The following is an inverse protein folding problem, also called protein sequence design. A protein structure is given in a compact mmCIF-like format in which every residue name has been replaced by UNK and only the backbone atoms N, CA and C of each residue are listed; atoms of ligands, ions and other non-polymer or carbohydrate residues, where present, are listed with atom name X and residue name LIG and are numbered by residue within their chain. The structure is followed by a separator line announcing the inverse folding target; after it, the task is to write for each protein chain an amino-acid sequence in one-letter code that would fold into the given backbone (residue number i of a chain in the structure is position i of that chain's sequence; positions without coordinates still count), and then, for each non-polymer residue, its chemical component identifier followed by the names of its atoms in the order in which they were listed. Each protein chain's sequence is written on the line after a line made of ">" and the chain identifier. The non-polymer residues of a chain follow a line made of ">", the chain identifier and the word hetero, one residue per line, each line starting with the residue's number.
data_IF_842135444374
#
_entry.id   IF_842135444374
#
_cell.length_a   1.000
_cell.length_b   1.000
_cell.length_c   1.000
_cell.angle_alpha   90.00
_cell.angle_beta   90.00
_cell.angle_gamma   90.00
#
_symmetry.space_group_name_H-M   'P 1'
#
loop_
_entity.id
_entity.type
_entity.pdbx_description
1 polymer ?
#
# COMPACT_ATOMS: atom_id res chain seq x y z
N UNK A 1 68.70 -33.73 -9.09
CA UNK A 1 68.04 -32.54 -8.32
C UNK A 1 66.68 -32.48 -8.67
N UNK A 2 65.94 -32.73 -7.53
CA UNK A 2 64.68 -32.81 -8.27
C UNK A 2 63.89 -31.25 -7.56
N UNK A 3 63.27 -30.88 -8.56
CA UNK A 3 61.87 -29.45 -9.01
C UNK A 3 60.50 -29.95 -7.89
N UNK A 4 60.19 -29.53 -7.25
CA UNK A 4 58.86 -29.83 -7.05
C UNK A 4 57.66 -28.73 -8.01
N UNK A 5 56.76 -29.31 -7.94
CA UNK A 5 55.13 -28.74 -8.40
C UNK A 5 54.88 -27.98 -8.27
N UNK A 6 53.74 -26.95 -9.53
CA UNK A 6 53.30 -26.15 -9.21
C UNK A 6 51.88 -26.21 -10.01
N UNK A 7 50.78 -26.38 -9.56
CA UNK A 7 49.41 -26.53 -10.13
C UNK A 7 48.55 -25.04 -10.29
N UNK A 8 48.27 -24.50 -11.26
CA UNK A 8 47.07 -23.20 -11.57
C UNK A 8 46.19 -23.60 -10.43
N UNK A 9 45.88 -23.11 -9.31
CA UNK A 9 44.09 -22.66 -8.67
C UNK A 9 43.48 -22.40 -9.94
N UNK A 10 42.11 -23.25 -9.82
CA UNK A 10 41.12 -22.30 -10.77
C UNK A 10 40.29 -21.41 -10.19
N UNK A 11 40.24 -20.66 -10.13
CA UNK A 11 38.75 -19.81 -8.73
C UNK A 11 37.54 -19.95 -9.82
N UNK A 12 36.92 -20.92 -9.57
CA UNK A 12 35.47 -20.25 -9.86
C UNK A 12 34.88 -19.01 -8.63
N UNK A 13 34.78 -17.95 -9.92
CA UNK A 13 33.74 -16.43 -9.57
C UNK A 13 32.49 -17.68 -9.70
N UNK A 14 31.99 -17.53 -8.86
CA UNK A 14 30.56 -17.57 -8.28
C UNK A 14 29.70 -16.16 -8.28
N UNK A 15 28.75 -16.22 -9.52
CA UNK A 15 28.16 -15.05 -9.37
C UNK A 15 26.64 -15.69 -8.62
N UNK A 16 26.41 -14.60 -7.83
CA UNK A 16 25.45 -14.87 -6.87
C UNK A 16 24.23 -13.57 -7.14
N UNK A 17 23.14 -14.35 -8.23
CA UNK A 17 22.48 -13.82 -8.79
C UNK A 17 21.62 -12.72 -7.83
N UNK A 18 21.61 -11.80 -6.92
CA UNK A 18 20.47 -10.95 -6.37
C UNK A 18 19.40 -10.91 -6.54
N UNK A 19 18.51 -11.95 -5.33
CA UNK A 19 17.46 -12.05 -5.71
C UNK A 19 16.42 -10.79 -6.18
N UNK A 20 15.99 -10.25 -6.94
CA UNK A 20 14.60 -9.21 -7.51
C UNK A 20 13.68 -9.43 -6.27
N UNK A 21 13.22 -8.62 -5.54
CA UNK A 21 12.58 -8.46 -4.59
C UNK A 21 10.57 -8.40 -4.86
N UNK A 22 10.21 -10.18 -5.61
CA UNK A 22 9.15 -9.82 -6.50
C UNK A 22 8.27 -9.45 -5.53
N UNK A 23 7.71 -8.09 -6.37
CA UNK A 23 6.45 -7.58 -6.05
C UNK A 23 5.08 -8.86 -5.56
N UNK A 24 5.33 -9.48 -4.43
CA UNK A 24 4.42 -10.16 -4.17
C UNK A 24 2.95 -9.58 -3.44
N UNK A 25 1.98 -10.78 -4.66
CA UNK A 25 0.66 -10.25 -4.66
C UNK A 25 0.25 -10.76 -3.00
N UNK A 26 -0.25 -10.32 -2.33
CA UNK A 26 -0.79 -10.41 -1.01
C UNK A 26 -2.25 -10.91 -0.94
N UNK A 27 -2.64 -11.33 0.06
CA UNK A 27 -4.33 -11.28 0.16
C UNK A 27 -4.58 -10.15 1.12
N UNK A 28 -4.90 -9.21 0.88
CA UNK A 28 -5.91 -7.98 1.22
C UNK A 28 -7.02 -8.15 1.95
N UNK A 29 -7.54 -8.15 2.76
CA UNK A 29 -9.03 -7.84 3.17
C UNK A 29 -9.71 -6.71 3.44
N UNK A 30 -10.59 -6.24 3.00
CA UNK A 30 -11.40 -5.42 3.17
C UNK A 30 -12.40 -5.32 3.78
N UNK A 31 -13.50 -4.32 4.92
CA UNK A 31 -14.31 -4.64 5.16
C UNK A 31 -14.92 -3.24 4.61
N UNK A 32 -16.11 -2.51 4.16
CA UNK A 32 -16.46 -1.23 3.86
C UNK A 32 -17.85 -0.90 3.81
N UNK A 33 -18.36 -0.32 4.74
CA UNK A 33 -19.62 0.37 5.23
C UNK A 33 -19.96 1.48 4.19
N UNK A 34 -20.47 1.59 3.37
CA UNK A 34 -21.32 2.57 2.84
C UNK A 34 -22.90 2.79 2.91
N UNK A 35 -23.13 3.92 3.51
CA UNK A 35 -24.37 4.29 3.44
C UNK A 35 -24.87 3.24 4.43
N UNK A 36 -24.66 2.93 5.32
CA UNK A 36 -25.32 2.05 6.38
C UNK A 36 -24.92 0.49 5.55
N UNK A 37 -24.80 0.29 4.35
CA UNK A 37 -24.65 -1.34 4.17
C UNK A 37 -22.71 -1.93 4.07
N UNK A 38 -23.07 -3.36 4.62
CA UNK A 38 -21.60 -3.37 4.73
C UNK A 38 -21.21 -4.22 3.47
N UNK A 39 -19.89 -4.16 2.66
CA UNK A 39 -19.48 -4.91 1.98
C UNK A 39 -17.51 -5.66 2.65
N UNK A 40 -18.05 -6.99 2.41
CA UNK A 40 -16.21 -7.48 2.63
C UNK A 40 -16.02 -8.12 1.34
N UNK A 41 -14.62 -7.36 1.51
CA UNK A 41 -13.71 -8.31 0.42
C UNK A 41 -12.23 -9.09 0.60
N UNK A 42 -12.14 -10.15 0.51
CA UNK A 42 -10.85 -10.69 0.72
C UNK A 42 -10.47 -10.73 -0.75
N UNK A 43 -8.98 -11.00 -1.33
CA UNK A 43 -8.54 -10.88 -2.42
C UNK A 43 -7.24 -10.37 -2.81
N UNK A 44 -6.35 -10.21 -4.04
CA UNK A 44 -5.25 -10.50 -4.76
C UNK A 44 -5.20 -8.97 -3.93
N UNK A 45 -4.31 -8.72 -3.83
CA UNK A 45 -3.54 -7.08 -3.72
C UNK A 45 -2.29 -6.49 -3.24
N UNK A 46 -2.05 -5.46 -3.23
CA UNK A 46 -0.58 -4.87 -3.06
C UNK A 46 -0.77 -3.78 -1.99
N UNK A 47 0.10 -4.36 -0.56
CA UNK A 47 0.28 -3.64 0.34
C UNK A 47 1.96 -2.90 0.67
N UNK A 48 2.30 -1.44 0.35
CA UNK A 48 3.20 -1.23 -0.31
C UNK A 48 3.96 -0.28 0.93
N UNK A 49 4.83 0.07 1.49
CA UNK A 49 5.32 1.09 2.48
C UNK A 49 6.79 1.96 2.13
N UNK A 50 7.09 3.29 2.03
CA UNK A 50 8.25 3.42 2.20
C UNK A 50 8.26 4.82 2.97
N UNK A 51 9.38 4.38 3.91
CA UNK A 51 10.16 5.41 4.89
C UNK A 51 10.32 6.74 5.02
N UNK A 52 10.42 6.67 3.45
CA UNK A 52 11.81 7.80 3.19
C UNK A 52 10.70 8.96 2.34
N UNK A 53 9.59 8.47 1.74
CA UNK A 53 9.15 9.52 0.75
C UNK A 53 9.12 11.15 1.25
N UNK A 54 8.47 12.12 0.58
CA UNK A 54 8.02 13.75 0.68
C UNK A 54 6.59 13.77 -0.21
N UNK A 55 6.07 14.32 0.30
CA UNK A 55 4.79 14.96 -0.13
C UNK A 55 4.81 16.45 -0.31
N UNK A 56 5.17 17.29 -1.13
CA UNK A 56 5.00 18.88 -1.40
C UNK A 56 6.52 19.22 -0.56
N UNK A 57 7.35 18.61 -0.69
CA UNK A 57 8.82 18.80 0.53
C UNK A 57 8.87 18.92 1.26
N UNK A 58 7.52 18.35 2.10
CA UNK A 58 7.20 17.53 3.16
C UNK A 58 8.15 16.34 3.43
N UNK A 59 8.74 15.75 3.95
CA UNK A 59 9.12 14.41 4.55
C UNK A 59 8.46 13.71 4.99
N UNK A 60 7.71 12.63 4.63
CA UNK A 60 6.29 11.72 4.89
C UNK A 60 7.36 10.35 4.91
N UNK A 61 6.01 9.41 5.73
CA UNK A 61 6.11 7.95 5.24
C UNK A 61 4.75 7.72 4.71
N UNK A 62 5.16 6.77 3.24
CA UNK A 62 4.01 6.87 2.50
C UNK A 62 3.25 5.48 2.22
N UNK A 63 2.37 4.87 2.46
CA UNK A 63 1.85 3.60 2.38
C UNK A 63 0.90 3.85 1.37
N UNK A 64 1.05 2.52 0.11
CA UNK A 64 -0.09 2.10 -0.92
C UNK A 64 -1.08 1.07 -0.58
N UNK A 65 -2.45 1.09 -0.62
CA UNK A 65 -2.62 -0.32 -0.81
C UNK A 65 -3.33 -0.28 -1.91
N UNK A 66 -3.18 -1.51 -2.82
CA UNK A 66 -4.36 -2.05 -3.95
C UNK A 66 -5.10 -2.71 -3.71
N UNK A 67 -6.59 -3.28 -3.56
CA UNK A 67 -7.00 -4.29 -4.05
C UNK A 67 -7.91 -3.99 -5.32
N UNK A 68 -7.96 -5.54 -6.04
CA UNK A 68 -8.44 -6.11 -6.85
C UNK A 68 -9.46 -7.43 -6.54
N UNK A 69 -10.65 -7.22 -5.97
CA UNK A 69 -11.95 -7.95 -5.88
C UNK A 69 -12.26 -8.94 -6.70
N UNK A 70 -12.75 -10.10 -7.03
CA UNK A 70 -12.89 -10.83 -7.93
C UNK A 70 -14.20 -10.25 -8.54
N UNK A 71 -14.12 -11.09 -9.94
CA UNK A 71 -15.44 -10.17 -11.01
C UNK A 71 -16.37 -10.26 -10.22
N UNK A 72 -16.89 -10.97 -9.22
CA UNK A 72 -18.30 -11.72 -8.56
C UNK A 72 -18.48 -10.68 -7.01
N UNK A 73 -16.83 -9.92 -6.45
CA UNK A 73 -16.97 -9.61 -5.24
C UNK A 73 -17.61 -8.44 -5.66
N UNK A 74 -18.08 -7.90 -4.18
CA UNK A 74 -19.26 -6.77 -3.71
C UNK A 74 -18.16 -5.63 -4.24
N UNK A 75 -16.93 -5.45 -3.91
CA UNK A 75 -15.28 -4.41 -3.94
C UNK A 75 -14.82 -4.88 -5.30
N UNK A 76 -14.84 -4.45 -6.23
CA UNK A 76 -13.83 -4.40 -7.77
C UNK A 76 -12.99 -4.78 -7.44
N UNK A 77 -12.95 -2.56 -6.82
CA UNK A 77 -11.43 -1.76 -6.84
C UNK A 77 -11.09 -1.30 -5.44
N UNK A 78 -10.41 -0.97 -5.03
CA UNK A 78 -9.84 -0.27 -3.75
C UNK A 78 -8.39 0.48 -4.12
N UNK A 79 -8.59 1.12 -3.99
CA UNK A 79 -6.61 2.34 -3.72
C UNK A 79 -7.05 3.54 -2.96
N UNK A 80 -5.69 2.99 -1.71
CA UNK A 80 -5.88 3.76 -0.80
C UNK A 80 -4.05 4.24 -0.71
N UNK A 81 -3.87 5.59 -0.76
CA UNK A 81 -2.66 6.44 -0.44
C UNK A 81 -2.61 7.11 0.66
N UNK A 82 -1.76 7.01 1.76
CA UNK A 82 -2.28 7.16 3.17
C UNK A 82 -0.30 7.77 3.34
N UNK A 83 -0.19 9.44 3.48
CA UNK A 83 0.84 9.85 4.46
C UNK A 83 0.61 10.21 5.81
N UNK A 84 1.94 9.90 6.31
CA UNK A 84 1.58 10.69 7.63
C UNK A 84 3.18 11.81 7.56
N UNK A 85 3.25 12.77 7.65
CA UNK A 85 3.88 13.63 7.44
C UNK A 85 5.28 13.98 8.77
N UNK A 86 6.41 14.09 8.66
CA UNK A 86 7.06 13.72 9.76
C UNK A 86 7.43 15.00 10.32
N UNK A 87 7.10 16.36 10.51
CA UNK A 87 6.83 17.64 10.58
C UNK A 87 5.31 17.74 11.67
N UNK A 88 4.64 16.72 12.09
CA UNK A 88 3.80 16.85 12.63
C UNK A 88 2.56 17.41 12.23
N UNK A 89 2.70 17.86 10.98
CA UNK A 89 1.64 18.36 10.19
C UNK A 89 0.36 17.51 10.10
N UNK A 90 -0.88 17.02 9.86
CA UNK A 90 -1.71 16.26 9.45
C UNK A 90 -1.39 14.96 8.73
N UNK A 91 -2.28 13.69 9.23
CA UNK A 91 -1.85 12.85 7.89
C UNK A 91 -2.60 13.11 7.00
N UNK A 92 -2.23 12.73 5.78
CA UNK A 92 -3.44 12.87 4.44
C UNK A 92 -3.55 11.36 4.19
N UNK A 93 -4.90 11.69 2.89
CA UNK A 93 -4.94 10.28 2.73
C UNK A 93 -6.16 10.03 1.52
N UNK A 94 -6.20 9.61 0.36
CA UNK A 94 -6.71 9.75 -0.74
C UNK A 94 -7.60 8.13 -0.68
N UNK A 95 -8.88 8.04 -0.70
CA UNK A 95 -9.42 6.65 -0.79
C UNK A 95 -10.46 6.43 -2.48
N UNK A 96 -9.95 5.73 -2.83
CA UNK A 96 -11.25 5.04 -3.85
C UNK A 96 -11.47 3.53 -3.93
N UNK A 97 -13.15 3.42 -3.79
CA UNK A 97 -13.65 2.05 -3.42
C UNK A 97 -14.74 2.65 -4.48
N UNK A 98 -14.19 0.86 -5.48
CA UNK A 98 -15.07 0.66 -6.34
C UNK A 98 -16.36 -0.80 -6.15
N UNK A 99 -17.64 -0.73 -6.06
CA UNK A 99 -18.32 -1.52 -6.08
C UNK A 99 -19.05 -2.02 -7.45
N UNK A 100 -19.90 -2.55 -7.78
CA UNK A 100 -20.83 -3.20 -9.03
C UNK A 100 -21.15 -1.91 -9.76
N UNK A 101 -21.86 -1.36 -8.36
CA UNK A 101 -23.28 -0.12 -9.08
C UNK A 101 -22.65 1.21 -8.36
N UNK A 102 -21.36 1.61 -7.69
CA UNK A 102 -21.07 3.06 -7.17
C UNK A 102 -19.33 3.22 -7.52
N UNK A 103 -19.47 3.79 -6.99
CA UNK A 103 -17.66 4.52 -6.72
C UNK A 103 -17.95 5.53 -6.08
N UNK A 104 -16.97 5.47 -4.98
CA UNK A 104 -16.65 6.29 -4.10
C UNK A 104 -15.19 6.93 -3.55
N UNK A 105 -15.28 8.60 -3.53
CA UNK A 105 -14.01 8.83 -3.29
C UNK A 105 -13.86 10.06 -1.88
N UNK A 106 -12.74 9.78 -1.37
CA UNK A 106 -12.30 11.03 -0.21
C UNK A 106 -10.95 11.12 -0.79
N UNK A 107 -10.26 12.57 -0.58
CA UNK A 107 -9.27 13.29 -0.80
C UNK A 107 -8.57 13.98 0.59
N UNK A 108 -8.11 13.82 1.31
CA UNK A 108 -8.13 14.98 2.72
C UNK A 108 -6.47 15.39 2.26
N UNK A 109 -6.14 16.46 2.33
CA UNK A 109 -5.10 17.08 2.41
C UNK A 109 -3.87 16.60 1.36
N UNK A 110 -4.45 16.64 -0.20
CA UNK A 110 -3.97 16.79 -0.76
C UNK A 110 -3.91 18.27 -1.61
N UNK A 111 -2.96 18.58 -2.71
CA UNK A 111 -2.77 20.23 -3.03
C UNK A 111 -4.32 20.48 -3.32
N UNK A 112 -4.79 19.88 -4.10
CA UNK A 112 -5.70 20.37 -4.42
C UNK A 112 -7.19 20.80 -3.41
N UNK A 113 -8.29 21.12 -4.06
CA UNK A 113 -9.96 21.02 -3.09
C UNK A 113 -10.19 19.61 -2.98
N UNK A 114 -10.26 19.61 -1.38
CA UNK A 114 -10.48 18.37 -0.65
C UNK A 114 -11.73 17.79 -1.29
N UNK A 115 -11.89 16.15 -1.56
CA UNK A 115 -12.68 15.85 -2.06
C UNK A 115 -13.57 15.00 -1.13
N UNK A 116 -14.57 15.47 -0.54
CA UNK A 116 -14.98 14.46 0.45
C UNK A 116 -14.13 15.42 1.67
N UNK A 117 -14.70 14.17 2.99
CA UNK A 117 -14.09 14.59 4.33
C UNK A 117 -13.80 13.00 5.00
N UNK A 118 -12.81 13.67 5.77
CA UNK A 118 -12.98 12.14 6.85
C UNK A 118 -11.44 12.28 7.46
N UNK A 119 -11.29 10.86 8.31
CA UNK A 119 -9.79 10.24 8.88
C UNK A 119 -9.36 8.80 8.68
N UNK A 120 -7.98 9.32 8.56
CA UNK A 120 -7.42 7.80 8.45
C UNK A 120 -6.68 7.45 9.91
N UNK A 121 -6.42 6.18 10.44
CA UNK A 121 -5.60 5.83 11.30
C UNK A 121 -5.01 4.42 10.87
N UNK A 122 -3.79 4.13 11.13
CA UNK A 122 -3.12 3.42 10.85
C UNK A 122 -2.31 2.97 11.86
N UNK A 123 -2.70 0.76 12.29
CA UNK A 123 -1.85 0.57 13.07
C UNK A 123 -0.97 -0.21 13.09
N UNK A 124 -0.05 -0.49 13.27
CA UNK A 124 1.49 -1.57 12.47
C UNK A 124 0.92 -2.69 13.36
N UNK A 125 0.63 -4.34 12.83
CA UNK A 125 1.01 -4.93 13.72
C UNK A 125 2.17 -6.50 12.91
N UNK A 126 3.28 -6.47 13.18
CA UNK A 126 4.56 -7.27 12.71
C UNK A 126 4.86 -6.68 11.36
N UNK A 127 4.99 -7.26 10.55
CA UNK A 127 5.15 -6.51 9.04
C UNK A 127 4.04 -5.58 8.38
N UNK A 128 2.82 -6.30 8.84
CA UNK A 128 1.74 -5.70 8.04
C UNK A 128 0.83 -4.40 9.13
N UNK A 129 -0.23 -4.25 8.84
CA UNK A 129 -0.99 -3.27 9.46
C UNK A 129 -2.35 -3.34 9.16
N UNK A 130 -3.33 -2.46 9.69
CA UNK A 130 -4.54 -2.53 9.65
C UNK A 130 -4.75 -0.43 9.51
N UNK A 131 -5.21 -0.45 8.57
CA UNK A 131 -5.93 0.93 8.17
C UNK A 131 -7.71 1.45 8.13
N UNK A 132 -7.86 2.17 9.24
CA UNK A 132 -9.31 2.33 9.22
C UNK A 132 -9.73 3.69 8.61
N UNK A 133 -10.97 4.24 8.33
CA UNK A 133 -11.30 5.26 7.49
C UNK A 133 -12.36 5.23 8.01
N UNK A 134 -12.88 6.52 8.66
CA UNK A 134 -14.10 7.07 8.75
C UNK A 134 -14.56 8.82 7.86
N UNK A 135 -15.46 8.69 7.29
CA UNK A 135 -15.67 10.13 6.51
C UNK A 135 -17.13 9.93 5.65
N UNK A 136 -16.98 10.76 4.67
CA UNK A 136 -18.18 11.24 3.79
C UNK A 136 -17.11 11.24 2.60
N UNK A 137 -17.71 10.80 1.04
CA UNK A 137 -17.31 10.65 -0.12
C UNK A 137 -17.55 11.72 -0.34
N UNK A 138 -17.08 12.17 -1.77
CA UNK A 138 -17.73 13.17 -3.00
C UNK A 138 -18.61 13.50 -2.90
N UNK A 139 -20.03 13.27 -2.73
CA UNK A 139 -21.78 13.15 -2.55
C UNK A 139 -22.15 13.19 -1.15
N UNK A 140 -21.26 13.16 0.09
CA UNK A 140 -21.87 13.40 0.99
C UNK A 140 -21.99 12.49 2.10
N UNK A 141 -22.08 10.91 1.17
CA UNK A 141 -22.40 9.86 1.20
C UNK A 141 -21.22 8.89 2.65
N UNK A 142 -22.03 8.62 3.75
CA UNK A 142 -20.93 7.97 4.65
C UNK A 142 -20.22 6.76 4.36
N UNK A 143 -19.30 6.95 5.01
CA UNK A 143 -18.00 5.70 4.32
C UNK A 143 -17.10 5.41 5.72
N UNK A 144 -17.37 4.19 5.66
CA UNK A 144 -16.67 3.82 6.73
C UNK A 144 -15.63 2.11 6.40
N UNK A 145 -14.00 2.56 6.12
CA UNK A 145 -13.36 1.44 5.26
C UNK A 145 -12.45 0.65 6.63
N UNK A 146 -12.17 -0.41 6.64
CA UNK A 146 -11.24 -1.66 7.39
C UNK A 146 -10.52 -1.99 6.18
N UNK A 147 -9.33 -1.53 6.23
CA UNK A 147 -8.23 -2.43 5.32
C UNK A 147 -7.41 -3.43 5.87
N UNK A 148 -6.98 -4.32 5.99
CA UNK A 148 -5.83 -5.10 6.93
C UNK A 148 -4.87 -5.75 5.52
N UNK A 149 -3.87 -5.03 5.69
CA UNK A 149 -2.68 -5.27 5.18
C UNK A 149 -1.47 -6.45 5.57
N UNK A 150 -1.62 -8.24 5.80
CA UNK A 150 -0.45 -8.88 5.79
C UNK A 150 0.66 -8.62 6.52
N UNK A 151 1.49 -8.19 5.33
CA UNK A 151 2.94 -7.63 5.20
C UNK A 151 2.47 -6.22 4.09
N UNK A 152 3.65 -5.32 4.51
CA UNK A 152 4.07 -4.19 3.48
C UNK A 152 5.13 -4.55 2.55
N UNK A 153 4.90 -4.60 1.95
CA UNK A 153 6.39 -4.56 0.93
C UNK A 153 7.27 -2.81 0.62
N UNK A 154 8.34 -2.73 0.12
CA UNK A 154 8.69 -1.80 -0.39
C UNK A 154 8.13 -1.01 -1.47
N UNK A 155 8.46 0.43 -1.42
CA UNK A 155 7.99 0.90 -2.59
C UNK A 155 9.46 1.30 -3.68
N UNK A 156 9.95 0.04 -4.65
CA UNK A 156 10.87 -0.51 -5.42
C UNK A 156 10.64 0.97 -6.40
N UNK A 157 11.97 1.60 -6.45
CA UNK A 157 12.07 3.17 -7.28
C UNK A 157 12.16 2.40 -8.82
N UNK A 158 11.42 2.97 -9.76
CA UNK A 158 11.52 2.69 -11.21
C UNK A 158 12.48 3.79 -11.61
N UNK A 159 13.93 3.03 -11.43
CA UNK A 159 14.92 3.72 -12.20
C UNK A 159 15.97 4.82 -11.56
N UNK A 160 17.22 4.25 -11.61
CA UNK A 160 18.48 4.69 -11.02
C UNK A 160 19.65 4.48 -11.53
#
# INVERSE_FOLDING_TARGET
>A
MLRPYLLPAVFLLATTVGTADAQRSAVVSVSAKVDGKTYDATGAGSCRHSPTAAIHNVPAALWLVQHTGSGRGAIKRLNLTFWRPKDGSPERFSLAVKSRSSSHRIDVGGRGKPVGSGKAALSLKGTGGRFEIKGKDDSGTPIEVIIKCPAFGGIEAEGG
#
